data_IF_426525523913
#
_entry.id   IF_426525523913
#
_cell.length_a   1.000
_cell.length_b   1.000
_cell.length_c   1.000
_cell.angle_alpha   90.00
_cell.angle_beta   90.00
_cell.angle_gamma   90.00
#
_symmetry.space_group_name_H-M   'P 1'
#
loop_
_entity.id
_entity.type
_entity.pdbx_description
1 polymer ?
#
# COMPACT_ATOMS: atom_id res chain seq x y z
N UNK A 1 -28.82 -15.05 18.06
CA UNK A 1 -27.88 -14.56 17.38
C UNK A 1 -26.73 -14.27 17.22
N UNK A 2 -25.92 -15.43 16.13
CA UNK A 2 -24.43 -15.38 16.39
C UNK A 2 -24.11 -14.04 15.92
N UNK A 3 -23.38 -13.17 16.23
CA UNK A 3 -22.93 -11.77 15.97
C UNK A 3 -21.25 -11.90 14.69
N UNK A 4 -21.64 -11.66 13.97
CA UNK A 4 -20.73 -11.56 12.83
C UNK A 4 -19.71 -10.64 13.49
N UNK A 5 -18.45 -10.72 13.72
CA UNK A 5 -17.15 -10.03 13.01
C UNK A 5 -17.00 -9.42 11.40
N UNK A 6 -17.85 -7.68 11.38
CA UNK A 6 -17.93 -7.48 9.94
C UNK A 6 -16.67 -6.76 9.31
N UNK A 7 -15.72 -7.65 8.52
CA UNK A 7 -14.53 -7.14 8.33
C UNK A 7 -15.16 -6.44 6.35
N UNK A 8 -14.40 -4.96 6.17
CA UNK A 8 -14.79 -4.20 5.25
C UNK A 8 -13.54 -3.84 4.56
N UNK A 9 -12.99 -4.74 3.96
CA UNK A 9 -11.67 -4.05 3.16
C UNK A 9 -12.12 -2.61 1.82
N UNK A 10 -11.55 -1.79 2.28
CA UNK A 10 -11.68 -0.52 1.61
C UNK A 10 -10.49 -0.34 -0.19
N UNK A 11 -10.70 -0.18 -0.95
CA UNK A 11 -9.95 -0.23 -2.35
C UNK A 11 -10.33 1.14 -2.55
N UNK A 12 -9.13 1.82 -2.98
CA UNK A 12 -9.18 3.33 -3.35
C UNK A 12 -9.29 3.08 -5.03
N UNK A 13 -10.58 3.39 -5.75
CA UNK A 13 -11.38 3.48 -6.98
C UNK A 13 -11.67 4.56 -7.14
N UNK A 14 -10.41 5.11 -7.68
CA UNK A 14 -10.53 6.61 -8.28
C UNK A 14 -10.07 6.07 -9.66
N UNK A 15 -8.85 5.31 -9.86
CA UNK A 15 -7.97 5.13 -11.17
C UNK A 15 -6.91 3.55 -10.81
N UNK A 16 -6.86 3.23 -11.64
CA UNK A 16 -5.46 2.25 -11.65
C UNK A 16 -6.19 1.11 -11.53
N UNK A 17 -5.39 -0.12 -11.10
CA UNK A 17 -6.43 -1.27 -10.92
C UNK A 17 -6.67 -2.02 -10.08
N UNK A 18 -7.72 -1.03 -9.33
CA UNK A 18 -8.74 -1.36 -8.32
C UNK A 18 -9.84 -2.31 -9.10
N UNK A 19 -9.77 -2.68 -10.06
CA UNK A 19 -11.37 -3.62 -10.57
C UNK A 19 -10.37 -5.04 -10.00
N UNK A 20 -9.00 -5.16 -10.41
CA UNK A 20 -8.15 -6.22 -10.33
C UNK A 20 -8.11 -6.92 -8.71
N UNK A 21 -7.77 -5.75 -7.89
CA UNK A 21 -7.83 -5.80 -6.08
C UNK A 21 -9.19 -6.23 -5.99
N UNK A 22 -10.64 -5.47 -6.81
CA UNK A 22 -11.40 -5.71 -5.88
C UNK A 22 -12.33 -7.49 -6.43
N UNK A 23 -11.39 -7.66 -7.56
CA UNK A 23 -11.89 -9.07 -7.88
C UNK A 23 -11.36 -10.36 -7.13
N UNK A 24 -9.72 -9.62 -7.14
CA UNK A 24 -9.68 -10.66 -6.46
C UNK A 24 -9.38 -10.96 -4.71
N UNK A 25 -9.78 -10.21 -4.06
CA UNK A 25 -10.64 -10.01 -2.67
C UNK A 25 -12.01 -10.79 -2.86
N UNK A 26 -13.05 -10.63 -3.66
CA UNK A 26 -14.25 -11.03 -4.18
C UNK A 26 -14.15 -12.88 -4.04
N UNK A 27 -12.98 -13.06 -5.11
CA UNK A 27 -13.15 -14.53 -4.93
C UNK A 27 -12.28 -15.42 -4.17
N UNK A 28 -11.18 -14.08 -3.37
CA UNK A 28 -10.92 -15.03 -1.81
C UNK A 28 -12.04 -15.02 -0.97
N UNK A 29 -12.64 -13.93 -0.92
CA UNK A 29 -13.78 -14.32 0.57
C UNK A 29 -14.67 -15.42 -0.02
N UNK A 30 -14.87 -15.61 -1.10
CA UNK A 30 -15.71 -16.76 -1.69
C UNK A 30 -15.20 -17.80 -1.09
N UNK A 31 -13.54 -18.38 -1.11
CA UNK A 31 -13.39 -19.35 -1.25
C UNK A 31 -12.83 -19.78 0.37
N UNK A 32 -12.54 -18.49 1.20
CA UNK A 32 -12.72 -18.09 2.74
C UNK A 32 -14.38 -18.75 3.20
N UNK A 33 -15.08 -18.23 2.67
CA UNK A 33 -16.58 -18.71 3.19
C UNK A 33 -16.97 -19.80 3.65
N UNK A 34 -16.03 -20.86 3.18
CA UNK A 34 -16.18 -22.28 3.10
C UNK A 34 -15.22 -22.70 4.36
N UNK A 35 -14.01 -22.22 4.83
CA UNK A 35 -13.17 -22.08 5.75
C UNK A 35 -13.18 -21.75 7.24
N UNK A 36 -13.46 -22.87 8.10
CA UNK A 36 -13.73 -22.76 9.48
C UNK A 36 -12.89 -22.05 10.26
N UNK A 37 -11.77 -21.21 10.05
CA UNK A 37 -11.27 -20.25 10.61
C UNK A 37 -11.90 -18.94 10.08
N UNK A 38 -12.67 -18.61 9.50
CA UNK A 38 -12.67 -17.20 9.15
C UNK A 38 -14.71 -17.22 9.22
N UNK A 39 -15.29 -18.54 10.33
CA UNK A 39 -17.06 -18.68 10.25
C UNK A 39 -17.14 -17.33 11.02
N UNK A 40 -16.74 -17.18 11.99
CA UNK A 40 -17.41 -15.70 12.74
C UNK A 40 -16.91 -14.48 11.97
N UNK A 41 -16.41 -14.24 10.57
CA UNK A 41 -16.37 -13.27 10.22
C UNK A 41 -17.13 -12.86 8.85
N UNK A 42 -17.88 -11.91 8.74
CA UNK A 42 -17.98 -11.41 7.53
C UNK A 42 -17.44 -10.56 6.75
N UNK A 43 -16.58 -11.28 5.70
CA UNK A 43 -16.15 -10.42 4.94
C UNK A 43 -16.65 -9.50 3.72
N UNK A 44 -16.12 -8.41 3.71
CA UNK A 44 -16.64 -7.91 2.33
C UNK A 44 -15.60 -6.71 1.89
N UNK A 45 -15.48 -6.24 0.39
CA UNK A 45 -14.86 -5.25 -0.12
C UNK A 45 -16.02 -4.03 -0.55
N UNK A 46 -15.25 -3.06 -0.19
CA UNK A 46 -15.79 -1.56 -0.82
C UNK A 46 -15.04 -0.90 -1.84
N UNK A 47 -15.56 -0.62 -2.42
CA UNK A 47 -14.79 0.51 -3.63
C UNK A 47 -14.83 1.77 -2.86
N UNK A 48 -13.97 2.68 -2.66
CA UNK A 48 -13.97 4.21 -2.06
C UNK A 48 -13.55 4.92 -3.43
N UNK A 49 -14.51 5.98 -3.20
CA UNK A 49 -14.24 7.20 -3.72
C UNK A 49 -14.75 8.39 -3.53
N UNK A 50 -15.43 8.54 -2.27
CA UNK A 50 -16.11 9.64 -1.46
C UNK A 50 -15.34 9.91 -0.39
N UNK A 51 -15.56 10.46 1.01
CA UNK A 51 -15.06 10.31 2.09
C UNK A 51 -16.02 9.16 2.84
N UNK A 52 -17.69 9.46 2.61
CA UNK A 52 -18.45 8.44 3.71
C UNK A 52 -18.12 7.02 3.47
N UNK A 53 -17.50 6.92 1.90
CA UNK A 53 -17.29 5.52 1.91
C UNK A 53 -16.04 4.61 2.58
N UNK A 54 -15.32 5.22 3.52
CA UNK A 54 -14.10 5.60 4.40
C UNK A 54 -15.12 4.60 5.48
N UNK A 55 -16.47 5.60 5.94
CA UNK A 55 -16.69 4.79 7.45
C UNK A 55 -17.20 3.32 7.26
N UNK A 56 -16.07 2.83 8.43
CA UNK A 56 -16.37 1.53 9.01
C UNK A 56 -16.05 0.64 8.05
N UNK A 57 -14.54 1.06 7.66
CA UNK A 57 -13.48 -0.14 6.44
C UNK A 57 -12.77 -0.62 7.87
N UNK A 58 -12.24 -1.40 7.73
CA UNK A 58 -10.89 -2.23 8.46
C UNK A 58 -9.34 -2.03 7.60
N UNK A 59 -9.68 -2.09 6.83
CA UNK A 59 -8.16 -2.24 5.80
C UNK A 59 -8.42 -1.08 4.82
N UNK A 60 -7.68 -0.18 4.36
CA UNK A 60 -7.54 0.72 3.39
C UNK A 60 -6.51 -0.16 2.17
N UNK A 61 -6.85 -0.16 0.79
CA UNK A 61 -6.18 -0.34 -0.30
C UNK A 61 -5.93 0.52 -1.15
N UNK A 62 -4.34 1.29 -1.42
CA UNK A 62 -3.95 2.32 -2.65
C UNK A 62 -3.68 1.34 -3.17
N UNK A 63 -4.36 1.74 -4.46
CA UNK A 63 -3.84 0.32 -5.81
C UNK A 63 -2.91 1.17 -6.64
N UNK A 64 -1.99 -0.07 -7.45
CA UNK A 64 -1.79 0.55 -8.64
C UNK A 64 -2.13 1.17 -9.76
N UNK A 65 -1.40 1.93 -10.25
CA UNK A 65 -1.78 3.26 -11.76
C UNK A 65 -0.75 4.23 -11.96
N UNK A 66 -1.43 5.33 -12.03
CA UNK A 66 -0.82 6.55 -12.26
C UNK A 66 -0.61 7.34 -11.13
N UNK A 67 0.33 7.73 -9.85
CA UNK A 67 0.28 8.17 -9.23
C UNK A 67 -0.11 9.69 -8.69
N UNK A 68 0.04 10.18 -9.92
CA UNK A 68 0.08 12.04 -10.26
C UNK A 68 -1.61 11.92 -10.72
N UNK A 69 -2.22 10.84 -11.68
CA UNK A 69 -3.30 11.49 -11.39
C UNK A 69 -4.10 10.74 -10.35
N UNK A 70 -3.99 9.60 -9.57
CA UNK A 70 -4.48 9.24 -8.22
C UNK A 70 -4.62 10.28 -7.32
N UNK A 71 -2.84 11.25 -7.24
CA UNK A 71 -2.89 12.15 -6.26
C UNK A 71 -3.97 13.47 -6.68
N UNK A 72 -3.81 13.82 -8.00
CA UNK A 72 -5.29 14.95 -8.65
C UNK A 72 -6.42 14.54 -8.11
N UNK A 73 -7.06 13.20 -8.36
CA UNK A 73 -8.24 12.63 -7.97
C UNK A 73 -8.59 12.36 -6.69
N UNK A 74 -7.64 12.15 -5.90
CA UNK A 74 -8.11 12.37 -3.99
C UNK A 74 -8.43 13.56 -3.60
N UNK A 75 -7.50 14.34 -4.42
CA UNK A 75 -7.45 16.15 -4.06
C UNK A 75 -9.18 16.87 -4.41
N UNK A 76 -9.53 16.03 -5.71
CA UNK A 76 -10.44 16.65 -6.40
C UNK A 76 -12.27 16.09 -5.96
N UNK A 77 -12.03 15.32 -5.16
CA UNK A 77 -12.96 13.82 -4.49
C UNK A 77 -13.31 14.50 -3.02
N UNK A 78 -12.06 15.18 -2.61
CA UNK A 78 -12.22 15.83 -1.23
C UNK A 78 -11.72 14.81 0.06
N UNK A 79 -10.95 13.73 -0.46
CA UNK A 79 -10.36 12.27 0.23
C UNK A 79 -9.39 12.87 0.72
N UNK A 80 -8.29 13.75 0.08
CA UNK A 80 -6.68 13.99 0.85
C UNK A 80 -6.99 13.93 2.24
N UNK A 81 -7.65 15.34 2.77
CA UNK A 81 -7.81 15.43 4.47
C UNK A 81 -7.90 13.86 5.49
N UNK A 82 -9.49 13.55 4.88
CA UNK A 82 -9.88 11.93 5.31
C UNK A 82 -9.07 10.64 5.19
N UNK A 83 -8.06 10.39 3.97
CA UNK A 83 -7.08 9.11 3.94
C UNK A 83 -5.96 9.94 4.71
N UNK A 84 -5.00 11.21 5.28
CA UNK A 84 -3.84 11.52 5.59
C UNK A 84 -4.27 11.03 6.90
N UNK A 85 -5.75 11.30 7.37
CA UNK A 85 -6.18 11.19 9.16
C UNK A 85 -6.39 9.69 8.93
N UNK A 86 -6.72 9.01 7.96
CA UNK A 86 -7.61 7.58 8.59
C UNK A 86 -5.90 6.56 8.62
N UNK A 87 -4.91 6.54 7.52
CA UNK A 87 -3.60 6.06 7.08
C UNK A 87 -2.58 6.32 8.70
N UNK A 88 -2.61 7.44 9.21
CA UNK A 88 -1.67 8.06 10.23
C UNK A 88 -2.83 7.18 11.64
N UNK A 89 -3.93 7.23 11.49
CA UNK A 89 -4.54 6.94 12.68
C UNK A 89 -4.21 5.54 13.28
N UNK A 90 -3.41 4.53 13.09
CA UNK A 90 -3.58 3.57 13.34
C UNK A 90 -4.38 2.77 13.71
N UNK A 91 -5.59 3.05 13.54
CA UNK A 91 -6.82 1.90 13.60
C UNK A 91 -7.21 0.75 12.81
N UNK A 92 -6.61 1.32 11.49
CA UNK A 92 -6.65 0.12 10.41
C UNK A 92 -5.90 -0.20 9.48
N UNK A 93 -5.72 -1.32 8.65
CA UNK A 93 -4.63 -1.93 8.52
C UNK A 93 -4.33 -0.97 6.97
N UNK A 94 -3.35 -0.90 6.45
CA UNK A 94 -2.86 0.16 5.07
C UNK A 94 -2.52 -0.30 4.17
N UNK A 95 -2.41 -0.83 2.66
CA UNK A 95 -1.67 -1.36 2.04
C UNK A 95 -1.46 -0.43 0.54
N UNK A 96 -0.41 -0.01 0.78
CA UNK A 96 -0.29 0.79 -1.06
C UNK A 96 0.52 -0.35 -1.88
N UNK A 97 0.00 -0.26 -3.32
CA UNK A 97 0.87 -1.23 -4.08
C UNK A 97 0.87 -0.03 -5.18
N UNK A 98 2.66 -0.86 -5.55
CA UNK A 98 2.88 0.35 -6.73
C UNK A 98 2.81 1.60 -6.81
N UNK A 99 1.85 2.44 -7.56
CA UNK A 99 1.68 3.80 -7.07
C UNK A 99 0.84 3.80 -6.00
N UNK A 100 0.01 3.54 -4.95
CA UNK A 100 -0.56 3.73 -3.76
C UNK A 100 0.79 3.45 -2.34
N UNK A 101 1.89 2.78 -2.86
CA UNK A 101 3.27 2.69 -2.22
C UNK A 101 4.00 4.03 -2.64
N UNK A 102 3.58 4.85 -3.24
CA UNK A 102 4.75 5.77 -4.13
C UNK A 102 3.65 6.98 -2.97
N UNK A 103 1.89 6.94 -2.64
CA UNK A 103 1.34 7.66 -2.61
C UNK A 103 1.29 7.89 -0.56
N UNK A 104 1.67 6.68 -0.28
CA UNK A 104 1.75 6.21 1.14
C UNK A 104 3.18 6.51 1.29
N UNK A 105 4.42 7.24 1.07
CA UNK A 105 6.08 7.28 1.48
C UNK A 105 5.80 8.81 1.67
N UNK A 106 6.33 8.60 2.81
CA UNK A 106 7.28 9.76 3.59
C UNK A 106 7.83 11.05 2.72
N UNK A 107 8.64 10.49 1.84
CA UNK A 107 8.70 11.35 0.63
C UNK A 107 9.44 10.86 -0.79
N UNK A 108 8.83 11.52 -1.87
CA UNK A 108 9.17 11.16 -2.82
C UNK A 108 9.69 12.33 -3.80
N UNK A 109 11.06 11.54 -4.37
CA UNK A 109 11.52 12.51 -5.58
C UNK A 109 11.04 12.44 -6.95
N UNK A 110 11.52 13.30 -7.93
CA UNK A 110 11.06 13.28 -9.48
C UNK A 110 9.73 13.98 -9.73
N UNK A 111 9.14 14.61 -8.73
CA UNK A 111 7.52 14.60 -8.85
C UNK A 111 7.71 16.06 -9.94
N UNK A 112 8.93 17.00 -10.06
CA UNK A 112 8.19 17.89 -11.15
C UNK A 112 7.15 17.95 -12.04
N UNK A 113 6.00 18.19 -12.40
CA UNK A 113 4.85 18.07 -13.19
C UNK A 113 3.62 19.11 -13.31
N UNK A 114 3.74 19.67 -14.50
CA UNK A 114 2.72 21.06 -14.30
C UNK A 114 1.39 20.40 -14.20
N UNK A 115 1.43 21.23 -13.74
CA UNK A 115 -0.51 20.43 -12.84
C UNK A 115 -1.44 21.64 -13.04
N UNK A 116 -0.80 23.12 -12.88
CA UNK A 116 -1.56 24.18 -13.27
C UNK A 116 -1.90 24.34 -11.48
N UNK A 117 -3.20 24.55 -11.18
CA UNK A 117 -3.29 24.95 -9.91
C UNK A 117 -3.13 23.94 -8.60
N UNK A 118 -2.94 22.60 -9.32
CA UNK A 118 -2.58 21.64 -8.24
C UNK A 118 -1.20 21.33 -8.24
N UNK A 119 -1.29 20.88 -6.76
CA UNK A 119 0.27 20.11 -6.83
C UNK A 119 0.38 18.30 -6.57
N UNK A 120 1.45 17.82 -6.52
CA UNK A 120 2.01 16.55 -6.59
C UNK A 120 1.60 16.32 -5.19
N UNK A 121 0.82 15.76 -4.39
CA UNK A 121 0.60 15.45 -2.72
C UNK A 121 0.74 13.76 -2.44
N UNK A 122 1.62 13.94 -1.71
CA UNK A 122 1.15 12.21 -1.17
C UNK A 122 0.99 12.28 0.52
N UNK A 123 0.32 11.03 0.91
CA UNK A 123 -0.18 10.98 2.05
C UNK A 123 0.53 10.57 3.60
N UNK A 124 1.62 9.93 2.95
CA UNK A 124 2.42 9.76 4.38
C UNK A 124 1.80 8.33 4.88
N UNK A 125 2.78 7.32 6.09
CA UNK A 125 2.14 6.39 6.64
C UNK A 125 3.45 5.25 6.73
N UNK A 126 4.22 5.53 5.81
CA UNK A 126 5.69 4.86 5.87
C UNK A 126 7.15 5.40 5.64
N UNK A 127 8.06 5.54 6.62
CA UNK A 127 9.37 6.70 6.84
C UNK A 127 10.14 6.25 5.88
N UNK A 128 9.56 6.10 4.39
CA UNK A 128 10.84 5.42 3.48
C UNK A 128 11.04 7.11 2.31
N UNK A 129 11.68 7.17 1.45
CA UNK A 129 12.13 7.59 0.51
C UNK A 129 11.76 6.87 -1.20
N UNK A 130 11.12 7.79 -1.93
CA UNK A 130 10.90 7.02 -3.22
C UNK A 130 11.37 7.61 -4.28
N UNK A 131 11.93 7.47 -5.18
CA UNK A 131 12.05 8.11 -6.61
C UNK A 131 11.37 7.90 -7.59
N UNK A 132 10.66 8.60 -8.07
CA UNK A 132 9.36 8.08 -9.06
C UNK A 132 10.70 8.33 -10.23
N UNK A 133 9.87 6.91 -11.24
CA UNK A 133 10.56 6.68 -12.70
C UNK A 133 12.17 6.21 -12.17
N UNK A 134 12.43 6.35 -11.47
CA UNK A 134 14.11 5.50 -11.12
C UNK A 134 14.49 4.22 -12.06
N UNK A 135 13.68 3.82 -12.63
CA UNK A 135 14.22 2.41 -13.97
C UNK A 135 14.21 3.48 -15.00
N UNK A 136 15.54 3.53 -15.30
CA UNK A 136 15.68 4.12 -16.58
C UNK A 136 14.69 3.13 -17.71
N UNK A 137 14.82 3.69 -19.06
CA UNK A 137 14.15 3.55 -20.01
C UNK A 137 14.11 2.40 -20.55
N UNK A 138 15.28 0.82 -19.79
CA UNK A 138 15.64 -0.02 -20.74
C UNK A 138 15.29 -1.54 -19.15
N UNK A 139 14.36 -1.40 -17.88
CA UNK A 139 13.80 -2.30 -17.34
C UNK A 139 12.30 -1.95 -17.28
N UNK A 140 12.01 -2.46 -18.66
CA UNK A 140 10.51 -2.70 -19.15
C UNK A 140 9.38 -3.82 -18.16
N UNK A 141 8.79 -4.09 -17.20
CA UNK A 141 8.02 -5.08 -16.62
C UNK A 141 8.80 -6.21 -16.59
N UNK A 142 8.85 -6.66 -15.09
CA UNK A 142 9.61 -8.29 -15.23
C UNK A 142 8.87 -9.66 -13.53
N UNK A 143 9.13 -10.71 -14.06
CA UNK A 143 8.58 -11.12 -12.59
C UNK A 143 10.00 -11.80 -11.98
N UNK A 144 9.81 -12.25 -10.67
CA UNK A 144 10.90 -12.19 -9.64
C UNK A 144 10.18 -13.09 -8.84
N UNK A 145 10.94 -14.19 -8.03
CA UNK A 145 10.45 -15.19 -6.89
C UNK A 145 10.48 -14.31 -5.89
N UNK A 146 9.44 -13.96 -4.71
CA UNK A 146 9.29 -13.49 -3.49
C UNK A 146 9.51 -14.67 -2.31
N UNK A 147 10.43 -14.24 -1.48
CA UNK A 147 10.93 -14.70 -0.14
C UNK A 147 10.63 -14.02 1.05
N UNK A 148 10.54 -14.27 1.65
CA UNK A 148 10.44 -13.37 3.73
C UNK A 148 9.02 -13.07 3.93
N UNK A 149 7.91 -13.60 3.55
CA UNK A 149 6.72 -13.23 3.74
C UNK A 149 6.59 -14.51 4.88
N UNK A 150 6.52 -13.80 6.22
CA UNK A 150 6.06 -15.13 7.28
C UNK A 150 5.03 -15.47 6.88
N UNK A 151 4.58 -16.85 6.99
CA UNK A 151 3.32 -17.37 6.78
C UNK A 151 2.78 -17.69 5.25
N UNK A 152 3.83 -16.95 4.49
CA UNK A 152 3.29 -16.88 2.99
C UNK A 152 4.43 -17.28 1.97
N UNK A 153 4.57 -18.30 1.64
CA UNK A 153 5.53 -19.25 0.11
C UNK A 153 6.44 -19.68 0.94
N UNK A 154 6.78 -20.30 2.40
CA UNK A 154 7.61 -21.12 2.62
C UNK A 154 7.88 -22.27 2.30
N UNK A 155 7.15 -22.52 0.96
CA UNK A 155 7.38 -23.54 0.30
C UNK A 155 7.23 -23.14 -1.56
N UNK A 156 8.74 -22.52 -2.01
CA UNK A 156 8.29 -21.87 -3.27
C UNK A 156 8.19 -20.04 -3.41
N UNK A 157 7.91 -19.54 -2.39
CA UNK A 157 7.64 -18.14 -2.83
C UNK A 157 5.95 -17.37 -3.21
N UNK A 158 6.04 -16.66 -3.44
CA UNK A 158 5.51 -15.66 -4.30
C UNK A 158 5.98 -15.19 -5.48
N UNK A 159 5.39 -15.23 -6.99
CA UNK A 159 5.32 -14.71 -8.34
C UNK A 159 5.34 -13.14 -7.79
N UNK A 160 6.28 -12.57 -7.92
CA UNK A 160 6.06 -10.56 -7.88
C UNK A 160 5.97 -10.20 -9.53
N UNK A 161 5.07 -9.54 -9.74
CA UNK A 161 4.75 -9.02 -11.15
C UNK A 161 5.19 -7.98 -10.50
N UNK A 162 6.39 -7.07 -11.57
CA UNK A 162 6.86 -5.98 -11.24
C UNK A 162 6.18 -5.17 -13.00
N UNK A 163 5.67 -3.79 -13.21
CA UNK A 163 5.25 -3.33 -14.14
C UNK A 163 5.60 -1.43 -13.54
N UNK A 164 6.75 -1.43 -14.13
CA UNK A 164 7.31 0.18 -13.74
C UNK A 164 7.47 0.64 -12.44
N UNK A 165 7.38 -0.64 -11.60
CA UNK A 165 7.73 -0.28 -10.53
C UNK A 165 8.50 0.49 -9.50
N UNK A 166 7.93 1.78 -8.43
CA UNK A 166 8.58 2.34 -7.82
C UNK A 166 9.95 1.74 -6.73
N UNK A 167 11.04 2.42 -6.73
CA UNK A 167 11.78 1.84 -5.69
C UNK A 167 11.95 2.79 -4.74
N UNK A 168 12.05 2.35 -3.86
CA UNK A 168 12.51 2.54 -2.56
C UNK A 168 13.84 2.93 -2.29
N UNK A 169 14.62 4.30 -2.48
CA UNK A 169 15.61 4.28 -2.17
C UNK A 169 16.56 4.63 -1.07
N UNK A 170 15.49 4.92 0.05
CA UNK A 170 16.01 5.01 1.57
C UNK A 170 14.95 4.46 2.49
N UNK A 171 15.28 4.00 3.44
CA UNK A 171 14.72 4.00 4.72
C UNK A 171 15.15 5.11 5.81
N UNK A 172 14.35 5.73 6.27
CA UNK A 172 14.44 6.77 7.06
C UNK A 172 14.57 6.50 8.26
N UNK A 173 15.27 6.80 8.85
CA UNK A 173 15.13 6.71 10.99
C UNK A 173 14.38 7.68 11.51
N UNK A 174 13.41 7.44 12.43
CA UNK A 174 12.70 8.61 13.39
C UNK A 174 13.25 9.90 13.47
N UNK A 175 13.90 10.00 13.76
CA UNK A 175 15.10 11.16 14.18
C UNK A 175 15.67 11.86 12.89
N UNK A 176 15.52 11.41 11.97
CA UNK A 176 16.15 12.36 10.84
C UNK A 176 14.84 13.13 10.17
N UNK A 177 15.62 14.71 11.10
CA UNK A 177 15.06 16.06 9.78
C UNK A 177 14.71 15.80 8.87
N UNK A 178 13.62 16.20 8.34
CA UNK A 178 13.06 15.60 6.59
C UNK A 178 13.50 16.78 6.48
N UNK A 179 14.36 17.59 5.07
CA UNK A 179 14.84 18.60 5.05
C UNK A 179 16.14 19.05 4.99
N UNK A 180 17.47 18.68 5.87
CA UNK A 180 18.44 19.19 5.72
C UNK A 180 19.54 18.88 4.96
N UNK A 181 19.31 18.23 4.45
CA UNK A 181 19.72 17.11 3.36
C UNK A 181 19.13 17.22 2.32
N UNK A 182 17.54 17.94 1.84
CA UNK A 182 16.77 17.72 0.53
C UNK A 182 16.98 18.66 0.16
N UNK A 183 17.19 19.78 0.71
CA UNK A 183 17.09 21.61 0.50
C UNK A 183 17.77 21.57 -0.96
N UNK A 184 18.33 21.09 -1.03
CA UNK A 184 19.46 21.35 -2.75
C UNK A 184 18.40 20.60 -4.05
N UNK A 185 17.28 19.60 -3.64
CA UNK A 185 16.56 19.29 -4.86
C UNK A 185 15.39 20.29 -5.14
N UNK A 186 14.98 21.08 -5.61
CA UNK A 186 13.97 21.69 -5.49
C UNK A 186 12.51 21.05 -6.26
N UNK A 187 12.63 19.26 -6.37
CA UNK A 187 11.67 18.80 -7.05
C UNK A 187 11.69 17.36 -6.31
N UNK A 188 10.79 17.45 -5.36
CA UNK A 188 10.22 16.54 -3.95
C UNK A 188 8.71 17.06 -3.59
N UNK A 189 8.01 15.49 -3.02
CA UNK A 189 6.86 16.19 -2.79
C UNK A 189 7.09 14.96 -1.22
N UNK A 190 6.94 15.76 -0.11
CA UNK A 190 6.79 15.32 1.57
C UNK A 190 5.47 14.98 2.22
N UNK A 191 5.16 14.16 2.52
CA UNK A 191 3.93 13.80 3.52
C UNK A 191 3.52 15.03 4.63
N UNK A 192 2.33 15.12 4.96
CA UNK A 192 2.44 16.22 5.96
C UNK A 192 2.62 15.58 7.46
N UNK A 193 2.95 16.63 8.15
CA UNK A 193 3.93 16.23 8.97
C UNK A 193 2.85 16.52 10.28
N UNK A 194 2.50 14.52 10.37
CA UNK A 194 1.78 14.35 11.22
C UNK A 194 2.60 12.61 11.52
N UNK A 195 3.05 12.80 12.60
CA UNK A 195 3.20 11.25 13.00
C UNK A 195 3.01 10.70 14.27
N UNK A 196 1.77 9.65 14.06
CA UNK A 196 1.43 8.56 15.10
C UNK A 196 2.16 7.33 14.88
N UNK A 197 2.55 6.88 13.55
CA UNK A 197 3.41 6.18 13.58
C UNK A 197 4.36 5.64 14.34
N UNK A 198 4.72 5.17 15.57
CA UNK A 198 5.97 4.67 16.27
C UNK A 198 6.85 3.97 15.82
N UNK A 199 6.31 3.01 14.65
CA UNK A 199 6.68 1.40 14.36
C UNK A 199 7.98 2.26 13.95
N UNK A 200 9.12 0.86 13.78
CA UNK A 200 10.20 1.12 12.91
C UNK A 200 9.92 0.47 11.46
N UNK A 201 10.49 0.84 10.32
CA UNK A 201 10.27 0.32 9.06
C UNK A 201 10.66 -1.05 8.70
N UNK A 202 10.32 -2.27 8.58
CA UNK A 202 10.94 -3.58 8.85
C UNK A 202 11.33 -3.52 7.01
N UNK A 203 12.14 -4.10 6.09
CA UNK A 203 12.25 -4.69 4.96
C UNK A 203 11.63 -6.23 5.28
N UNK A 204 10.85 -6.63 4.52
CA UNK A 204 10.29 -7.68 3.96
C UNK A 204 10.60 -8.30 3.23
N UNK A 205 11.00 -7.92 1.77
CA UNK A 205 11.69 -8.39 0.54
C UNK A 205 12.33 -7.38 -0.41
N UNK A 206 13.19 -8.28 -1.38
CA UNK A 206 14.19 -7.55 -1.80
C UNK A 206 14.45 -8.08 -3.30
N UNK A 207 14.66 -7.93 -3.89
CA UNK A 207 15.14 -8.87 -5.34
C UNK A 207 16.39 -7.86 -6.13
N UNK A 208 17.59 -8.66 -6.60
CA UNK A 208 18.45 -8.23 -7.61
C UNK A 208 18.20 -8.04 -8.88
N UNK A 209 18.01 -6.58 -9.00
CA UNK A 209 18.42 -6.25 -10.69
C UNK A 209 19.46 -5.42 -10.88
N UNK A 210 20.35 -5.55 -12.10
CA UNK A 210 20.92 -4.52 -12.60
C UNK A 210 22.32 -4.55 -11.43
N UNK A 211 22.59 -5.57 -10.90
CA UNK A 211 23.73 -5.74 -9.32
C UNK A 211 23.09 -4.59 -8.63
N UNK A 212 21.81 -4.52 -8.53
CA UNK A 212 21.75 -3.77 -7.74
C UNK A 212 20.50 -4.47 -6.90
N UNK A 213 20.77 -4.74 -5.08
CA UNK A 213 19.71 -5.35 -4.41
C UNK A 213 18.25 -3.72 -3.97
N UNK A 214 17.21 -4.29 -4.42
CA UNK A 214 16.19 -3.23 -4.43
C UNK A 214 15.01 -3.76 -3.28
N UNK A 215 14.64 -2.63 -2.61
CA UNK A 215 13.62 -3.46 -1.47
C UNK A 215 12.41 -2.99 -2.65
N UNK A 216 11.80 -4.00 -2.28
CA UNK A 216 10.42 -4.42 -3.09
C UNK A 216 9.06 -4.44 -2.00
N UNK A 217 8.99 -4.63 -0.61
CA UNK A 217 8.15 -4.66 0.41
C UNK A 217 8.73 -4.00 1.60
N UNK A 218 7.95 -3.38 1.94
CA UNK A 218 8.17 -2.77 3.28
C UNK A 218 7.11 -2.89 4.40
N UNK A 219 7.31 -2.81 5.47
CA UNK A 219 5.87 -2.89 6.98
C UNK A 219 6.42 -1.77 7.96
N UNK A 220 5.94 -1.02 8.29
CA UNK A 220 5.97 -0.41 9.04
C UNK A 220 4.56 -0.15 10.33
N UNK A 221 4.43 -0.57 11.27
CA UNK A 221 3.27 -1.24 12.23
C UNK A 221 2.32 -1.87 11.33
N UNK A 222 0.99 -0.79 10.89
CA UNK A 222 -0.41 -1.03 10.17
C UNK A 222 -0.31 -0.75 8.66
N UNK A 223 0.91 -0.41 8.26
CA UNK A 223 0.86 -0.22 7.32
C UNK A 223 1.93 -1.14 6.26
N UNK A 224 1.79 -1.51 5.38
CA UNK A 224 2.23 -2.25 4.18
C UNK A 224 2.45 -1.82 2.75
N UNK A 225 3.61 -1.43 2.29
CA UNK A 225 3.98 -0.96 1.25
C UNK A 225 4.55 -2.24 0.40
N UNK A 226 3.93 -2.27 -1.19
CA UNK A 226 4.57 -3.41 -2.23
C UNK A 226 4.57 -2.38 -3.55
N UNK A 227 5.73 -3.31 -3.86
CA UNK A 227 6.36 -2.25 -5.36
C UNK A 227 6.01 -2.84 -6.65
N UNK A 228 5.40 -4.23 -6.25
CA UNK A 228 4.81 -5.44 -7.12
C UNK A 228 2.94 -5.46 -7.08
N UNK A 229 2.44 -5.66 -8.18
CA UNK A 229 1.36 -6.24 -8.04
C UNK A 229 0.58 -7.44 -7.85
N UNK A 230 0.46 -7.60 -7.08
CA UNK A 230 0.19 -8.98 -6.81
C UNK A 230 -1.58 -9.43 -7.08
N UNK A 231 -2.27 -8.11 -7.45
CA UNK A 231 -3.43 -8.51 -8.39
C UNK A 231 -3.30 -9.08 -9.53
N UNK A 232 -2.34 -8.92 -10.23
CA UNK A 232 -1.74 -9.76 -11.81
C UNK A 232 -1.88 -11.17 -11.67
N UNK A 233 -1.21 -11.71 -10.54
CA UNK A 233 -0.72 -12.88 -10.52
C UNK A 233 -2.07 -13.95 -10.43
N UNK A 234 -2.52 -14.67 -11.34
CA UNK A 234 -4.11 -15.58 -11.99
C UNK A 234 -3.96 -16.71 -10.77
N UNK A 235 -5.09 -16.51 -10.25
CA UNK A 235 -5.34 -17.54 -9.37
C UNK A 235 -4.64 -17.76 -8.20
N UNK A 236 -3.78 -16.71 -8.01
CA UNK A 236 -2.80 -16.92 -6.36
C UNK A 236 -3.33 -15.85 -5.57
N UNK A 237 -3.99 -16.19 -4.98
CA UNK A 237 -4.88 -15.13 -3.72
C UNK A 237 -4.13 -15.15 -2.27
N UNK A 238 -3.02 -15.85 -2.46
CA UNK A 238 -1.92 -16.41 -0.83
C UNK A 238 -1.60 -14.99 -0.51
N UNK A 239 -1.06 -13.03 -1.09
CA UNK A 239 -0.78 -12.32 -1.15
C UNK A 239 -2.04 -11.98 -0.20
N UNK A 240 -2.94 -11.88 -0.63
CA UNK A 240 -4.13 -10.82 -0.21
C UNK A 240 -4.79 -11.69 1.03
N UNK A 241 -4.66 -13.33 1.30
CA UNK A 241 -4.88 -13.80 2.54
C UNK A 241 -3.85 -13.52 3.43
N UNK A 242 -2.71 -13.47 3.30
CA UNK A 242 -1.74 -12.99 3.97
C UNK A 242 -1.79 -11.26 4.55
N UNK A 243 -2.11 -10.76 4.05
CA UNK A 243 -2.20 -9.31 4.15
C UNK A 243 -3.83 -9.10 4.95
N UNK A 244 -4.96 -9.95 4.54
CA UNK A 244 -6.13 -10.21 5.74
C UNK A 244 -5.66 -10.57 7.08
N UNK A 245 -4.90 -11.82 7.25
CA UNK A 245 -4.89 -12.45 8.34
C UNK A 245 -3.57 -11.78 8.81
N UNK A 246 -2.73 -11.30 8.64
CA UNK A 246 -1.41 -10.45 9.20
C UNK A 246 -1.68 -9.01 9.59
N UNK A 247 -2.62 -8.43 8.73
CA UNK A 247 -2.46 -7.09 8.96
C UNK A 247 -4.28 -6.78 9.42
N UNK A 248 -5.22 -7.21 8.50
CA UNK A 248 -6.59 -6.68 9.25
C UNK A 248 -7.13 -7.49 10.09
N UNK A 249 -6.94 -8.49 10.00
CA UNK A 249 -7.67 -9.73 11.19
C UNK A 249 -7.26 -9.47 12.79
N UNK A 250 -5.58 -9.29 12.63
CA UNK A 250 -4.99 -9.09 13.76
C UNK A 250 -5.15 -7.56 14.12
N UNK A 251 -4.75 -6.72 13.46
CA UNK A 251 -5.65 -5.04 14.02
C UNK A 251 -6.95 -4.99 14.31
N UNK A 252 -7.63 -5.99 13.56
CA UNK A 252 -9.45 -5.94 14.11
C UNK A 252 -9.41 -6.17 15.81
N UNK A 253 -8.55 -8.07 15.76
CA UNK A 253 -9.02 -8.38 17.13
C UNK A 253 -8.30 -7.70 18.25
N UNK A 254 -7.23 -7.16 17.57
CA UNK A 254 -6.09 -6.03 19.11
C UNK A 254 -6.99 -5.47 19.37
N UNK A 255 -8.19 -4.60 18.67
CA UNK A 255 -8.82 -3.30 19.32
C UNK A 255 -10.16 -3.85 19.82
N UNK A 256 -10.77 -5.13 19.56
CA UNK A 256 -11.48 -5.52 19.88
C UNK A 256 -11.75 -6.65 21.06
N UNK A 257 -10.69 -7.20 21.60
CA UNK A 257 -10.16 -7.72 22.70
C UNK A 257 -10.28 -7.57 23.78
#
# INVERSE_FOLDING_TARGET
>A
MTSFKKIIVGVLALQGSFREHISHFNKLFDILSADPKYEDYKLSVRPIRKPNDLIGINALVLVGGESTAISILVQRSGLYEPLCELIQSGRIAIWGTCAGLILISKLVTNTKIDLGDLEYKVMGGLDVVIERNSFGRQLDSFTDVLHGFAGLGEEGGFDGVFIRAPVITKVLDKIEPIGSQLVDTQDFAVAPTISLNNAEVEILSTVNKGGKSLIVAVKQGHVLGTSFHPELVQDDYRFHRWFLDEFVITIYNSRNS
#
